data_IF_079228530559
#
_entry.id   IF_079228530559
#
_cell.length_a   1.000
_cell.length_b   1.000
_cell.length_c   1.000
_cell.angle_alpha   90.00
_cell.angle_beta   90.00
_cell.angle_gamma   90.00
#
_symmetry.space_group_name_H-M   'P 1'
#
loop_
_entity.id
_entity.type
_entity.pdbx_description
1 polymer ?
#
# COMPACT_ATOMS: atom_id res chain seq x y z
N UNK A 1 -2.82 8.65 -25.87
CA UNK A 1 -2.77 9.02 -24.44
C UNK A 1 -1.45 8.96 -23.98
N UNK A 2 -1.15 9.79 -23.15
CA UNK A 2 0.39 10.56 -22.32
C UNK A 2 0.53 9.83 -21.71
N UNK A 3 0.99 8.80 -21.18
CA UNK A 3 1.54 8.44 -19.90
C UNK A 3 2.50 9.52 -18.77
N UNK A 4 2.00 9.63 -18.25
CA UNK A 4 3.26 11.05 -16.89
C UNK A 4 4.64 10.35 -17.24
N UNK A 5 4.93 11.07 -17.60
CA UNK A 5 6.69 10.74 -17.82
C UNK A 5 7.48 11.51 -16.04
N UNK A 6 7.56 10.29 -15.59
CA UNK A 6 8.68 10.42 -13.99
C UNK A 6 9.88 10.34 -14.87
N UNK A 7 10.72 11.43 -13.60
CA UNK A 7 11.96 11.41 -13.96
C UNK A 7 12.75 10.27 -14.04
N UNK A 8 13.70 9.05 -15.28
CA UNK A 8 14.05 7.91 -15.22
C UNK A 8 15.38 8.47 -14.53
N UNK A 9 16.28 7.70 -14.20
CA UNK A 9 17.87 6.87 -13.97
C UNK A 9 18.26 6.39 -15.07
N UNK A 10 19.67 6.09 -15.12
CA UNK A 10 20.40 5.82 -16.33
C UNK A 10 20.00 4.48 -16.26
N UNK A 11 19.70 3.54 -15.45
CA UNK A 11 18.69 2.07 -15.09
C UNK A 11 17.32 2.20 -16.29
N UNK A 12 16.89 3.28 -16.01
CA UNK A 12 15.41 3.38 -16.83
C UNK A 12 14.65 3.37 -15.53
N UNK A 13 14.77 3.43 -14.30
CA UNK A 13 14.17 3.20 -13.46
C UNK A 13 13.08 4.83 -13.16
N UNK A 14 12.17 4.51 -13.09
CA UNK A 14 11.32 5.90 -12.58
C UNK A 14 11.27 6.42 -11.12
N UNK A 15 11.42 7.84 -10.94
CA UNK A 15 11.15 8.28 -9.28
C UNK A 15 9.82 9.33 -9.04
N UNK A 16 9.63 9.47 -8.28
CA UNK A 16 8.51 10.76 -7.82
C UNK A 16 9.02 11.51 -7.85
N UNK A 17 8.51 12.79 -8.07
CA UNK A 17 9.04 14.47 -7.80
C UNK A 17 8.81 14.33 -6.33
N UNK A 18 9.14 15.80 -5.52
CA UNK A 18 9.61 15.80 -4.45
C UNK A 18 9.39 17.29 -4.28
N UNK A 19 8.42 17.08 -3.21
CA UNK A 19 7.89 18.74 -2.69
C UNK A 19 9.22 19.22 -1.56
N UNK A 20 8.75 20.63 -1.41
CA UNK A 20 10.11 21.15 -0.91
C UNK A 20 10.14 21.01 0.83
N UNK A 21 9.57 20.02 1.51
CA UNK A 21 9.85 19.30 2.61
C UNK A 21 10.06 17.74 2.26
N UNK A 22 10.39 17.37 1.28
CA UNK A 22 11.34 15.91 0.97
C UNK A 22 10.06 15.28 0.32
N UNK A 23 8.75 15.03 0.49
CA UNK A 23 8.07 13.96 0.36
C UNK A 23 7.96 14.18 -1.27
N UNK A 24 7.49 12.96 -1.82
CA UNK A 24 7.23 12.40 -2.94
C UNK A 24 5.72 12.64 -3.22
N UNK A 25 5.22 13.03 -4.00
CA UNK A 25 3.70 12.89 -4.72
C UNK A 25 3.47 12.48 -5.78
N UNK A 26 2.38 11.85 -6.25
CA UNK A 26 1.63 11.33 -6.90
C UNK A 26 1.65 11.91 -8.17
N UNK A 27 1.96 12.12 -9.59
CA UNK A 27 1.02 12.79 -10.82
C UNK A 27 -0.56 12.20 -10.98
N UNK A 28 -1.52 12.84 -10.73
CA UNK A 28 -2.87 12.18 -10.79
C UNK A 28 -3.40 12.84 -11.67
N UNK A 29 -4.18 12.23 -12.60
CA UNK A 29 -4.90 13.20 -13.59
C UNK A 29 -6.78 12.42 -13.34
N UNK A 30 -6.95 11.20 -13.49
CA UNK A 30 -7.82 10.69 -13.76
C UNK A 30 -7.85 9.10 -12.43
N UNK A 31 -6.36 8.86 -12.30
CA UNK A 31 -5.79 7.72 -11.53
C UNK A 31 -4.87 7.69 -11.21
N UNK A 32 -4.24 7.36 -10.47
CA UNK A 32 -2.82 7.28 -9.87
C UNK A 32 -1.76 6.87 -10.81
N UNK A 33 -1.10 7.65 -11.01
CA UNK A 33 0.46 6.81 -12.24
C UNK A 33 1.44 6.75 -11.04
N UNK A 34 1.92 5.36 -11.11
CA UNK A 34 2.66 4.49 -10.36
C UNK A 34 3.98 4.49 -10.78
N UNK A 35 5.16 5.21 -10.02
CA UNK A 35 6.46 4.64 -10.90
C UNK A 35 6.85 3.42 -10.45
N UNK A 36 7.91 3.18 -11.06
CA UNK A 36 8.01 1.50 -11.30
C UNK A 36 9.54 1.60 -11.26
N UNK A 37 10.40 0.59 -10.82
CA UNK A 37 11.24 0.31 -10.34
C UNK A 37 11.82 -0.64 -10.23
N UNK A 38 12.81 -1.32 -11.01
CA UNK A 38 13.03 -2.82 -12.02
C UNK A 38 11.81 -3.53 -12.25
N UNK A 39 10.90 -2.99 -12.73
CA UNK A 39 9.77 -3.45 -13.60
C UNK A 39 8.88 -3.89 -12.41
N UNK A 40 8.67 -3.04 -11.06
CA UNK A 40 7.89 -3.01 -10.33
C UNK A 40 7.54 -1.90 -9.55
N UNK A 41 6.34 -1.82 -9.42
CA UNK A 41 5.38 -0.30 -9.29
C UNK A 41 6.30 -0.12 -7.55
N UNK A 42 5.89 1.12 -7.18
CA UNK A 42 5.82 1.20 -6.13
C UNK A 42 5.18 2.29 -5.69
N UNK A 43 5.32 2.70 -3.53
CA UNK A 43 4.41 3.78 -3.73
C UNK A 43 5.37 5.15 -3.40
N UNK A 44 4.79 6.21 -3.57
CA UNK A 44 5.55 7.56 -3.14
C UNK A 44 5.62 7.38 -1.32
N UNK A 45 6.71 8.20 -1.30
CA UNK A 45 7.50 8.44 0.43
C UNK A 45 7.34 9.46 0.79
N UNK A 46 6.76 9.54 2.19
CA UNK A 46 6.99 11.12 2.91
C UNK A 46 8.86 11.13 3.16
N UNK A 47 9.50 12.38 3.94
CA UNK A 47 10.77 12.68 4.27
C UNK A 47 11.14 11.62 5.16
N UNK A 48 10.32 10.78 5.14
CA UNK A 48 10.98 9.89 6.32
C UNK A 48 11.21 8.34 6.05
N UNK A 49 10.94 8.60 4.82
CA UNK A 49 10.59 6.91 4.12
C UNK A 49 9.58 6.22 4.27
N UNK A 50 8.43 6.61 4.60
CA UNK A 50 7.36 5.99 4.47
C UNK A 50 6.19 5.91 3.91
N UNK A 51 6.06 4.92 3.24
CA UNK A 51 4.98 4.67 2.06
C UNK A 51 4.24 5.18 1.99
N UNK A 52 2.97 5.98 1.42
CA UNK A 52 1.53 6.27 1.47
C UNK A 52 0.90 6.12 0.54
N UNK A 53 -0.65 5.24 0.62
CA UNK A 53 -1.32 5.34 -0.66
C UNK A 53 -1.87 6.63 -1.30
N UNK A 54 -2.04 6.60 -2.55
CA UNK A 54 -2.82 7.91 -3.39
C UNK A 54 -3.73 7.67 -2.75
N UNK A 55 -4.66 8.77 -2.71
CA UNK A 55 -5.91 9.06 -2.09
C UNK A 55 -7.10 10.21 -3.57
N UNK A 56 -8.12 8.90 -4.03
CA UNK A 56 -8.62 9.67 -4.96
C UNK A 56 -10.36 9.45 -4.17
N UNK A 57 -10.99 10.70 -4.58
CA UNK A 57 -12.18 10.88 -4.01
C UNK A 57 -12.31 10.39 -2.32
N UNK A 58 -11.06 11.10 -1.48
CA UNK A 58 -11.38 10.76 0.02
C UNK A 58 -10.99 8.67 0.23
N UNK A 59 -10.55 8.10 -1.03
CA UNK A 59 -10.25 6.69 -0.68
C UNK A 59 -8.86 6.26 -1.44
N UNK A 60 -8.40 5.90 -0.21
CA UNK A 60 -7.22 5.16 -0.29
C UNK A 60 -6.80 4.10 -1.52
N UNK A 61 -6.25 3.83 -2.60
CA UNK A 61 -5.66 3.02 -3.63
C UNK A 61 -4.81 2.62 -3.64
N UNK A 62 -5.20 1.22 -3.63
CA UNK A 62 -3.67 0.08 -3.68
C UNK A 62 -3.18 0.11 -4.90
N UNK A 63 -1.92 0.03 -5.04
CA UNK A 63 -1.21 -1.30 -6.44
C UNK A 63 -1.95 -2.28 -6.54
N UNK A 64 -2.39 -2.54 -7.58
CA UNK A 64 -2.39 -3.81 -8.53
C UNK A 64 -1.07 -4.65 -8.89
N UNK A 65 -0.40 -4.84 -8.53
CA UNK A 65 0.79 -5.77 -9.12
C UNK A 65 0.61 -7.21 -9.78
N UNK A 66 0.75 -7.58 -10.83
CA UNK A 66 0.48 -9.44 -11.35
C UNK A 66 -1.17 -9.46 -10.42
N UNK A 67 -1.30 -10.75 -10.13
CA UNK A 67 -2.70 -10.86 -9.62
C UNK A 67 -2.61 -10.82 -7.74
N UNK A 68 -2.60 -9.42 -7.89
CA UNK A 68 -2.67 -8.94 -6.24
C UNK A 68 -2.68 -7.74 -6.24
N UNK A 69 -2.76 -7.05 -5.02
CA UNK A 69 -2.86 -5.67 -4.57
C UNK A 69 -1.53 -5.62 -3.85
N UNK A 70 -0.59 -4.60 -3.24
CA UNK A 70 0.56 -4.92 -2.55
C UNK A 70 0.51 -3.31 -1.58
N UNK A 71 1.18 -4.02 -0.28
CA UNK A 71 0.66 -2.65 0.50
C UNK A 71 1.52 -1.98 0.60
N UNK A 72 1.27 -0.69 0.92
CA UNK A 72 2.47 0.52 1.21
C UNK A 72 3.42 0.19 2.46
N UNK A 73 4.22 0.38 2.64
CA UNK A 73 5.39 -0.26 4.04
C UNK A 73 5.68 1.75 4.31
N UNK A 74 5.98 1.12 5.73
CA UNK A 74 6.60 2.17 6.70
C UNK A 74 8.45 1.67 6.22
N UNK A 75 9.06 3.02 6.74
CA UNK A 75 10.62 2.84 6.54
C UNK A 75 11.28 1.58 7.14
N UNK A 76 10.57 0.78 8.37
CA UNK A 76 10.93 -0.20 8.99
C UNK A 76 10.70 -1.46 8.37
N UNK A 77 9.89 -1.17 7.37
CA UNK A 77 9.14 -2.29 6.18
C UNK A 77 7.84 -2.68 6.62
N UNK A 78 7.41 -2.45 7.81
CA UNK A 78 6.12 -2.95 8.06
C UNK A 78 5.18 -2.46 7.28
N UNK A 79 4.50 -3.22 6.71
CA UNK A 79 3.11 -2.90 5.67
C UNK A 79 1.68 -2.01 6.37
N UNK A 80 1.48 -1.72 5.73
CA UNK A 80 0.29 -0.87 6.25
C UNK A 80 -0.97 -1.03 5.28
N UNK A 81 -2.21 -1.11 6.22
CA UNK A 81 -3.36 -1.65 5.91
C UNK A 81 -3.70 0.35 5.09
N UNK A 82 -4.63 -0.41 3.80
CA UNK A 82 -4.91 1.15 3.31
C UNK A 82 -6.61 1.45 4.05
N UNK A 83 -7.26 2.57 4.33
CA UNK A 83 -8.33 2.78 4.94
C UNK A 83 -9.61 3.38 3.77
N UNK A 84 -10.76 2.32 4.08
CA UNK A 84 -12.00 2.53 3.88
C UNK A 84 -12.43 4.17 3.95
N UNK A 85 -13.27 4.25 3.32
CA UNK A 85 -14.03 6.06 3.63
C UNK A 85 -14.36 6.44 5.23
N UNK A 86 -14.78 5.33 5.72
CA UNK A 86 -15.04 5.31 7.10
C UNK A 86 -13.70 5.19 7.89
N UNK A 87 -13.19 5.09 7.47
CA UNK A 87 -11.19 5.10 8.14
C UNK A 87 -10.64 3.80 9.02
N UNK A 88 -11.79 3.03 8.82
CA UNK A 88 -11.43 1.20 9.04
C UNK A 88 -10.07 1.04 8.17
N UNK A 89 -9.19 0.46 8.84
CA UNK A 89 -8.28 -0.73 7.57
C UNK A 89 -8.81 -1.90 7.00
N UNK A 90 -8.62 -1.94 5.57
CA UNK A 90 -9.08 -3.32 4.73
C UNK A 90 -8.07 -3.54 4.28
N UNK A 91 -8.34 -5.21 4.49
CA UNK A 91 -7.73 -6.93 3.66
C UNK A 91 -7.46 -6.36 2.20
N UNK A 92 -6.43 -6.11 1.53
CA UNK A 92 -6.31 -6.44 0.32
C UNK A 92 -6.71 -7.93 -0.12
N UNK A 93 -7.33 -7.64 -1.50
CA UNK A 93 -7.80 -9.41 -1.62
C UNK A 93 -6.51 -9.88 -2.90
N UNK A 94 -6.43 -10.79 -2.82
CA UNK A 94 -5.60 -12.11 -3.54
C UNK A 94 -6.66 -12.25 -4.77
N UNK A 95 -6.51 -11.66 -6.12
CA UNK A 95 -6.79 -12.33 -7.14
C UNK A 95 -6.99 -13.34 -7.83
N UNK A 96 -8.15 -14.16 -7.87
CA UNK A 96 -8.16 -16.07 -8.21
C UNK A 96 -8.37 -16.76 -6.83
N UNK A 97 -8.05 -15.99 -5.67
CA UNK A 97 -8.01 -16.90 -4.46
C UNK A 97 -9.07 -16.75 -3.78
N UNK A 98 -9.70 -17.44 -2.97
CA UNK A 98 -10.24 -17.13 -1.18
C UNK A 98 -9.20 -16.84 -0.08
N UNK A 99 -8.09 -16.67 -0.81
CA UNK A 99 -7.35 -16.03 0.73
C UNK A 99 -7.27 -14.66 0.76
N UNK A 100 -7.50 -13.90 1.68
CA UNK A 100 -7.08 -12.81 2.46
C UNK A 100 -5.24 -12.62 2.28
N UNK A 101 -5.01 -11.30 1.99
CA UNK A 101 -3.39 -11.45 2.25
C UNK A 101 -2.65 -10.40 3.50
N UNK A 102 -3.13 -10.70 4.82
CA UNK A 102 -2.69 -9.72 5.90
C UNK A 102 -1.32 -9.05 5.72
N UNK A 103 -1.76 -7.45 6.11
CA UNK A 103 -0.59 -6.88 6.27
C UNK A 103 0.66 -7.32 7.61
N UNK A 104 1.83 -7.46 6.89
CA UNK A 104 2.66 -8.26 8.42
C UNK A 104 3.56 -6.71 8.80
N UNK A 105 3.86 -6.85 10.18
CA UNK A 105 4.67 -6.34 10.73
C UNK A 105 6.86 -6.51 10.28
N UNK A 106 7.28 -5.88 10.78
CA UNK A 106 8.91 -5.55 10.42
C UNK A 106 8.98 -6.84 10.55
N UNK A 107 9.24 -8.20 11.37
CA UNK A 107 9.10 -9.23 11.50
C UNK A 107 8.95 -10.02 10.65
N UNK A 108 7.86 -9.97 9.52
CA UNK A 108 7.23 -10.54 8.58
C UNK A 108 5.89 -11.40 10.00
N UNK A 109 5.78 -11.44 10.41
CA UNK A 109 4.49 -11.97 11.06
C UNK A 109 2.99 -11.07 10.48
N UNK A 110 1.83 -11.64 10.18
CA UNK A 110 0.66 -10.97 10.18
C UNK A 110 0.11 -10.20 11.00
N UNK A 111 -0.43 -9.35 11.21
CA UNK A 111 -1.42 -9.08 11.97
C UNK A 111 -2.78 -8.38 11.42
N UNK A 112 -4.02 -8.60 12.47
CA UNK A 112 -5.66 -7.78 11.97
C UNK A 112 -5.70 -6.33 11.53
N UNK A 113 -6.60 -5.88 10.99
CA UNK A 113 -6.85 -4.82 10.31
C UNK A 113 -7.65 -3.93 11.73
N UNK A 114 -7.40 -3.17 11.57
CA UNK A 114 -8.83 -2.12 12.89
C UNK A 114 -9.59 -1.39 12.16
N UNK A 115 -10.19 -1.30 13.00
CA UNK A 115 -11.93 -0.11 12.56
C UNK A 115 -11.04 1.06 13.06
N UNK A 116 -11.59 2.12 12.74
CA UNK A 116 -11.82 3.40 12.82
C UNK A 116 -11.26 3.82 14.23
N UNK A 117 -11.78 3.32 15.71
CA UNK A 117 -11.84 3.35 16.56
C UNK A 117 -10.52 2.03 17.21
N UNK A 118 -9.36 1.46 16.48
CA UNK A 118 -8.72 1.21 16.65
C UNK A 118 -9.07 -0.37 17.60
N UNK A 119 -10.24 -0.89 17.13
CA UNK A 119 -10.71 -2.78 17.40
C UNK A 119 -9.97 -3.50 16.37
N UNK A 120 -9.89 -4.20 16.45
CA UNK A 120 -8.94 -5.40 15.60
C UNK A 120 -10.99 -5.96 14.73
N UNK A 121 -10.64 -5.88 13.45
CA UNK A 121 -11.45 -6.15 12.58
C UNK A 121 -11.61 -7.89 12.69
N UNK A 122 -12.09 -8.67 13.00
CA UNK A 122 -12.03 -10.27 13.16
C UNK A 122 -13.28 -10.97 12.55
N UNK A 123 -12.57 -11.07 11.02
CA UNK A 123 -13.73 -11.81 10.43
C UNK A 123 -14.15 -13.13 10.58
N UNK A 124 -15.64 -13.09 11.09
CA UNK A 124 -15.77 -14.54 11.88
C UNK A 124 -15.82 -15.70 11.16
N UNK A 125 -15.31 -15.92 10.14
CA UNK A 125 -15.05 -17.61 9.33
C UNK A 125 -13.64 -17.63 9.17
N UNK A 126 -12.65 -16.64 8.89
CA UNK A 126 -11.59 -16.62 8.64
C UNK A 126 -9.99 -16.58 9.85
N UNK A 127 -10.28 -17.27 10.80
CA UNK A 127 -9.38 -16.97 11.21
C UNK A 127 -7.95 -17.23 10.88
N UNK A 128 -6.89 -16.55 11.63
CA UNK A 128 -5.40 -16.74 10.83
C UNK A 128 -5.17 -18.11 10.69
N UNK A 129 -5.80 -19.37 9.78
CA UNK A 129 -6.04 -20.62 10.42
C UNK A 129 -4.63 -21.01 10.16
N UNK A 130 -3.44 -20.26 9.73
CA UNK A 130 -2.18 -21.09 8.90
C UNK A 130 -1.33 -20.07 8.92
N UNK A 131 -1.49 -19.08 9.80
CA UNK A 131 -0.17 -17.81 9.87
C UNK A 131 -0.32 -17.69 11.36
N UNK A 132 0.76 -17.16 11.89
CA UNK A 132 0.88 -16.50 13.51
C UNK A 132 0.07 -15.13 13.34
N UNK A 133 -1.00 -14.82 13.23
CA UNK A 133 -1.60 -13.33 13.54
C UNK A 133 -1.24 -13.11 14.88
N UNK A 134 -0.47 -11.66 14.97
CA UNK A 134 -0.55 -11.22 16.30
C UNK A 134 -1.16 -9.84 16.40
N UNK A 135 -1.67 -9.80 17.74
CA UNK A 135 -1.96 -8.73 17.90
C UNK A 135 -1.53 -7.46 18.45
N UNK A 136 -2.02 -6.51 17.85
CA UNK A 136 -1.47 -5.16 18.04
C UNK A 136 -0.69 -5.03 19.45
#
# INVERSE_FOLDING_TARGET
MSTPNYPKDSSGNESYLKNEKGDEYYFTQRKPVFAVKEGRPFYAKDKYQNEFYPVINNREVAIGYFFSKIYAKTASGKEIYQHDAEGNEVILPKLGTLSWNYAKDEDGNAYYPTDKTGEEIVQGDYKCLRQKCFRK
#
